data_IF_568379474577
#
_entry.id   IF_568379474577
#
_cell.length_a   1.000
_cell.length_b   1.000
_cell.length_c   1.000
_cell.angle_alpha   90.00
_cell.angle_beta   90.00
_cell.angle_gamma   90.00
#
_symmetry.space_group_name_H-M   'P 1'
#
loop_
_entity.id
_entity.type
_entity.pdbx_description
1 polymer ?
#
# COMPACT_ATOMS: atom_id res chain seq x y z
N UNK A 1 31.05 -17.43 -14.29
CA UNK A 1 29.51 -17.11 -15.62
C UNK A 1 28.68 -16.98 -14.51
N UNK A 2 28.82 -15.44 -14.15
CA UNK A 2 27.98 -14.77 -13.54
C UNK A 2 26.59 -14.07 -13.83
N UNK A 3 25.81 -14.74 -13.02
CA UNK A 3 23.84 -14.35 -13.43
C UNK A 3 23.68 -12.93 -12.61
N UNK A 4 23.84 -12.37 -13.21
CA UNK A 4 23.79 -10.63 -13.30
C UNK A 4 22.03 -10.12 -13.26
N UNK A 5 21.90 -10.71 -11.60
CA UNK A 5 20.53 -10.34 -11.12
C UNK A 5 20.36 -8.63 -11.67
N UNK A 6 19.75 -8.62 -12.55
CA UNK A 6 18.56 -7.05 -13.01
C UNK A 6 17.70 -7.10 -11.33
N UNK A 7 18.07 -6.53 -10.68
CA UNK A 7 17.06 -5.95 -9.76
C UNK A 7 16.24 -4.59 -10.69
N UNK A 8 14.80 -5.20 -10.49
CA UNK A 8 13.79 -4.14 -10.97
C UNK A 8 14.19 -2.50 -10.16
N UNK A 9 13.79 -1.66 -10.82
CA UNK A 9 13.73 -0.36 -9.91
C UNK A 9 12.54 -0.56 -8.77
N UNK A 10 12.42 -0.81 -7.41
CA UNK A 10 11.59 -0.40 -7.04
C UNK A 10 11.16 0.78 -6.53
N UNK A 11 10.02 1.53 -6.66
CA UNK A 11 9.75 3.07 -6.35
C UNK A 11 9.09 2.57 -5.27
N UNK A 12 9.86 2.83 -4.58
CA UNK A 12 9.00 2.67 -2.98
C UNK A 12 8.77 4.49 -2.74
N UNK A 13 7.74 5.02 -3.33
CA UNK A 13 7.49 6.69 -2.87
C UNK A 13 6.68 6.30 -1.36
N UNK A 14 7.09 7.57 -0.58
CA UNK A 14 6.70 7.50 0.84
C UNK A 14 5.30 9.31 0.45
N UNK A 15 4.45 8.89 0.93
CA UNK A 15 3.22 9.82 0.49
C UNK A 15 3.43 10.52 1.28
N UNK A 16 4.21 11.69 1.14
CA UNK A 16 4.18 12.84 2.00
C UNK A 16 3.47 14.03 2.38
N UNK A 17 2.18 13.46 3.31
CA UNK A 17 1.83 14.72 4.08
C UNK A 17 2.22 15.50 5.13
N UNK A 18 2.68 16.95 4.58
CA UNK A 18 3.92 17.53 5.07
C UNK A 18 3.05 18.26 6.69
N UNK A 19 1.76 18.17 6.82
CA UNK A 19 1.25 18.36 8.13
C UNK A 19 2.30 17.55 9.41
N UNK A 20 2.63 16.34 9.51
CA UNK A 20 2.99 15.26 10.35
C UNK A 20 4.58 15.17 10.81
N UNK A 21 5.28 16.44 10.75
CA UNK A 21 6.53 16.69 11.36
C UNK A 21 6.99 16.70 12.62
N UNK A 22 6.23 15.77 13.37
CA UNK A 22 6.59 15.01 14.72
C UNK A 22 5.57 13.97 15.36
N UNK A 23 5.73 12.89 15.31
CA UNK A 23 5.35 12.18 16.64
C UNK A 23 3.91 11.24 16.93
N UNK A 24 2.80 11.28 16.19
CA UNK A 24 2.32 9.94 16.59
C UNK A 24 2.66 8.82 16.38
N UNK A 25 3.83 8.53 15.59
CA UNK A 25 4.06 7.29 15.06
C UNK A 25 5.03 6.44 16.11
N UNK A 26 5.99 7.61 17.01
CA UNK A 26 6.88 6.87 17.74
C UNK A 26 6.30 6.36 19.11
N UNK A 27 4.98 6.95 19.37
CA UNK A 27 4.34 6.71 20.59
C UNK A 27 2.92 6.06 19.99
N UNK A 28 2.41 5.65 19.27
CA UNK A 28 0.89 4.77 18.44
C UNK A 28 0.87 3.81 19.31
N UNK A 29 -0.02 2.86 19.72
CA UNK A 29 -0.27 1.75 20.24
C UNK A 29 -0.36 0.76 19.52
N UNK A 30 -0.09 0.82 18.12
CA UNK A 30 0.06 0.00 16.98
C UNK A 30 1.60 -0.18 16.29
N UNK A 31 2.45 0.19 17.54
CA UNK A 31 3.79 0.36 17.11
C UNK A 31 4.72 -1.02 16.84
N UNK A 32 4.74 -1.27 15.79
CA UNK A 32 5.71 -2.76 15.19
C UNK A 32 4.38 -3.39 14.02
N UNK A 33 3.35 -3.04 14.62
CA UNK A 33 2.41 -3.94 13.55
C UNK A 33 2.73 -3.65 12.67
N UNK A 34 2.44 -4.58 11.59
CA UNK A 34 2.93 -4.61 10.09
C UNK A 34 1.87 -4.89 8.94
N UNK A 35 1.35 -3.92 8.27
CA UNK A 35 0.21 -4.52 7.55
C UNK A 35 0.19 -4.33 6.08
N UNK A 36 -0.10 -5.52 5.28
CA UNK A 36 0.05 -5.24 3.27
C UNK A 36 -1.65 -4.75 3.50
N UNK A 37 -1.73 -3.62 2.89
CA UNK A 37 -2.84 -3.77 2.34
C UNK A 37 -3.20 -3.26 0.46
N UNK A 38 -4.21 -4.09 0.19
CA UNK A 38 -4.44 -4.54 -1.24
C UNK A 38 -5.30 -4.14 -1.02
N UNK A 39 -6.34 -3.20 -0.48
CA UNK A 39 -7.58 -2.83 -0.39
C UNK A 39 -7.71 -1.87 -1.91
N UNK A 40 -8.76 -0.67 -2.16
CA UNK A 40 -9.05 0.24 -3.33
C UNK A 40 -10.64 0.70 -2.79
N UNK A 41 -10.63 2.17 -2.86
CA UNK A 41 -11.58 3.13 -2.76
C UNK A 41 -12.01 4.06 -1.04
N UNK A 42 -12.55 3.24 -0.75
CA UNK A 42 -12.96 3.59 0.84
C UNK A 42 -13.11 2.84 2.12
N UNK A 43 -13.85 1.52 2.19
CA UNK A 43 -13.71 1.20 3.52
C UNK A 43 -12.19 0.44 3.97
N UNK A 44 -11.24 0.23 2.69
CA UNK A 44 -10.21 -0.94 3.39
C UNK A 44 -9.11 0.23 3.59
N UNK A 45 -8.75 1.34 2.51
CA UNK A 45 -7.69 2.45 2.90
C UNK A 45 -8.03 3.21 3.72
N UNK A 46 -9.19 3.62 4.39
CA UNK A 46 -10.26 4.05 6.00
C UNK A 46 -9.34 3.17 6.90
N UNK A 47 -9.79 1.66 7.16
CA UNK A 47 -9.35 1.17 8.12
C UNK A 47 -8.16 1.42 7.96
N UNK A 48 -7.09 0.84 7.23
CA UNK A 48 -5.53 1.09 7.12
C UNK A 48 -5.15 2.61 7.32
N UNK A 49 -5.87 3.45 7.08
CA UNK A 49 -5.30 4.88 7.35
C UNK A 49 -5.45 5.13 9.15
N UNK A 50 -6.13 4.63 9.64
CA UNK A 50 -6.95 4.48 11.24
C UNK A 50 -5.13 3.92 11.92
N UNK A 51 -5.15 2.84 11.60
CA UNK A 51 -4.01 1.79 12.02
C UNK A 51 -2.89 2.37 11.61
N UNK A 52 -2.20 3.25 10.36
CA UNK A 52 -1.30 4.40 10.51
C UNK A 52 -1.23 5.31 11.25
N UNK A 53 -2.55 6.01 11.65
CA UNK A 53 -2.51 7.23 12.62
C UNK A 53 -2.17 6.64 13.86
N UNK A 54 -2.60 5.20 14.25
CA UNK A 54 -2.14 5.01 15.53
C UNK A 54 -0.54 4.12 15.36
N UNK A 55 0.02 4.34 14.91
CA UNK A 55 1.81 4.34 14.61
C UNK A 55 1.56 2.50 13.55
N UNK A 56 0.96 1.87 13.28
CA UNK A 56 1.27 0.69 12.20
C UNK A 56 2.19 1.23 11.36
N UNK A 57 3.13 0.01 10.90
CA UNK A 57 3.51 0.51 9.61
C UNK A 57 2.75 -0.27 8.36
N UNK A 58 2.28 0.63 7.49
CA UNK A 58 1.12 0.31 6.41
C UNK A 58 1.59 0.28 5.12
N UNK A 59 2.15 -0.99 4.39
CA UNK A 59 2.09 -0.83 2.73
C UNK A 59 0.84 -0.48 2.03
N UNK A 60 0.80 -0.18 1.20
CA UNK A 60 -0.54 0.25 0.02
C UNK A 60 0.20 0.04 -0.94
N UNK A 61 -0.37 -1.79 -1.44
CA UNK A 61 -0.34 -1.78 -2.40
C UNK A 61 -1.08 -1.80 -3.77
N UNK A 62 -0.64 -0.87 -4.66
CA UNK A 62 -1.19 -0.55 -5.60
C UNK A 62 -0.85 -1.35 -7.27
N UNK A 63 -2.19 -1.20 -8.38
CA UNK A 63 -1.80 -1.75 -8.98
C UNK A 63 -0.68 -0.41 -10.56
N UNK A 64 -0.34 -1.05 -10.76
CA UNK A 64 0.44 -0.04 -11.72
C UNK A 64 -0.48 -0.27 -13.53
N UNK A 65 -1.51 -0.77 -13.25
CA UNK A 65 -1.81 -1.20 -14.71
C UNK A 65 -3.85 -0.38 -14.74
N UNK A 66 -3.82 -0.32 -12.99
CA UNK A 66 -5.22 0.01 -12.79
C UNK A 66 -5.10 1.46 -11.63
N UNK A 67 -5.73 2.63 -11.99
CA UNK A 67 -6.06 3.72 -10.94
C UNK A 67 -6.73 3.40 -10.07
N UNK A 68 -6.55 3.66 -8.95
CA UNK A 68 -7.70 3.62 -7.69
C UNK A 68 -8.29 5.15 -8.46
N UNK A 69 -9.72 4.66 -8.59
CA UNK A 69 -10.77 5.89 -8.27
C UNK A 69 -10.74 6.93 -7.58
N UNK A 70 -10.22 7.06 -6.77
CA UNK A 70 -9.82 8.12 -5.19
C UNK A 70 -8.92 8.89 -5.94
N UNK A 71 -7.77 8.48 -6.98
CA UNK A 71 -7.17 9.36 -7.05
C UNK A 71 -7.20 10.24 -8.68
N UNK A 72 -8.31 9.69 -9.05
CA UNK A 72 -8.95 10.72 -9.85
C UNK A 72 -10.54 11.27 -9.77
N UNK A 73 -10.90 11.52 -8.42
CA UNK A 73 -11.90 11.84 -7.59
C UNK A 73 -11.52 13.66 -7.74
N UNK A 74 -12.51 14.56 -7.70
CA UNK A 74 -12.27 15.76 -7.28
C UNK A 74 -13.03 16.21 -5.82
N UNK A 75 -12.64 17.14 -5.31
CA UNK A 75 -11.25 18.00 -5.49
C UNK A 75 -9.85 18.12 -5.46
N UNK A 76 -8.95 18.73 -6.34
CA UNK A 76 -7.61 18.12 -6.25
C UNK A 76 -6.55 19.47 -5.72
N UNK A 77 -6.01 19.06 -5.06
CA UNK A 77 -4.95 19.96 -4.53
C UNK A 77 -3.97 21.04 -5.97
N UNK A 78 -3.25 21.60 -5.76
CA UNK A 78 -2.61 22.54 -6.98
C UNK A 78 -1.57 21.56 -7.69
N UNK A 79 -1.75 20.53 -7.33
CA UNK A 79 -0.26 19.42 -7.81
C UNK A 79 -1.24 18.56 -8.08
N UNK A 80 -2.95 19.02 -8.98
CA UNK A 80 -3.48 17.73 -9.41
C UNK A 80 -3.61 16.44 -8.57
N UNK A 81 -3.20 16.26 -7.24
CA UNK A 81 -3.42 15.27 -6.64
C UNK A 81 -4.92 15.71 -6.03
N UNK A 82 -5.90 14.49 -6.16
CA UNK A 82 -6.91 14.22 -5.54
C UNK A 82 -7.34 14.45 -3.67
N UNK A 83 -7.46 15.01 -2.74
CA UNK A 83 -7.56 15.27 -1.88
C UNK A 83 -8.18 13.83 -1.15
N UNK A 84 -9.35 13.05 -1.14
CA UNK A 84 -9.62 12.09 -0.66
C UNK A 84 -8.52 11.08 -1.01
N UNK A 85 -7.62 10.71 -2.01
CA UNK A 85 -6.66 9.60 -1.93
C UNK A 85 -5.91 10.39 -1.28
N UNK A 86 -5.11 11.28 -1.26
CA UNK A 86 -4.37 11.49 -0.02
C UNK A 86 -4.78 11.48 1.59
N UNK A 87 -5.74 11.63 1.63
CA UNK A 87 -6.72 11.94 3.24
C UNK A 87 -6.38 10.38 3.21
N UNK A 88 -7.32 9.64 2.58
CA UNK A 88 -7.25 7.73 2.95
C UNK A 88 -5.88 7.30 2.97
N UNK A 89 -4.86 7.42 2.05
CA UNK A 89 -3.93 6.70 2.35
C UNK A 89 -2.14 7.61 2.73
N UNK A 90 -2.74 8.78 3.53
CA UNK A 90 -1.95 9.36 4.39
C UNK A 90 -1.19 8.43 5.68
N UNK A 91 0.41 8.63 5.75
CA UNK A 91 1.23 7.71 7.12
C UNK A 91 1.38 6.55 6.27
N UNK A 92 0.89 5.99 5.07
CA UNK A 92 1.25 5.04 4.60
C UNK A 92 2.31 5.08 4.03
N UNK A 93 3.33 3.63 3.62
CA UNK A 93 4.19 3.46 2.36
C UNK A 93 3.24 3.48 1.37
N UNK A 94 3.54 3.45 -0.15
CA UNK A 94 3.04 3.35 -1.34
C UNK A 94 4.31 2.22 -2.02
N UNK A 95 3.73 0.86 -2.68
CA UNK A 95 4.02 -0.05 -3.40
C UNK A 95 3.26 -0.46 -4.86
N UNK A 96 4.13 0.25 -5.59
CA UNK A 96 3.08 -0.33 -6.97
C UNK A 96 3.79 -1.66 -7.73
N UNK A 97 2.98 -2.70 -7.91
CA UNK A 97 3.01 -3.85 -8.72
C UNK A 97 1.94 -4.30 -9.52
N UNK A 98 2.44 -4.92 -10.50
CA UNK A 98 1.82 -5.51 -11.81
C UNK A 98 1.31 -7.11 -10.79
N UNK A 99 0.46 -7.40 -10.28
CA UNK A 99 -0.30 -8.51 -9.11
C UNK A 99 -0.29 -9.79 -10.55
N UNK A 100 -0.06 -9.44 -12.13
CA UNK A 100 -0.42 -10.22 -12.50
C UNK A 100 1.15 -11.25 -13.24
N UNK A 101 1.74 -10.01 -12.69
CA UNK A 101 3.52 -10.47 -13.05
C UNK A 101 3.91 -11.71 -11.98
N UNK A 102 4.34 -12.76 -12.86
CA UNK A 102 5.32 -14.22 -11.64
C UNK A 102 6.33 -13.36 -10.82
N UNK A 103 6.95 -12.25 -11.13
CA UNK A 103 7.66 -11.40 -10.25
C UNK A 103 7.26 -10.61 -9.52
N UNK A 104 6.41 -10.16 -9.41
CA UNK A 104 5.13 -9.36 -8.56
C UNK A 104 4.93 -10.23 -7.31
N UNK A 105 4.15 -11.39 -7.82
CA UNK A 105 3.87 -12.76 -6.79
C UNK A 105 4.69 -12.87 -5.63
N UNK A 106 5.88 -12.90 -6.38
CA UNK A 106 7.23 -13.64 -5.22
C UNK A 106 7.54 -12.34 -4.05
N UNK A 107 7.75 -11.02 -4.96
CA UNK A 107 7.70 -9.99 -4.12
C UNK A 107 6.39 -9.87 -2.93
N UNK A 108 5.56 -10.22 -3.66
CA UNK A 108 4.41 -10.44 -2.50
C UNK A 108 4.37 -11.51 -1.32
N UNK A 109 5.13 -12.64 -1.96
CA UNK A 109 5.27 -13.47 -1.30
C UNK A 109 6.10 -13.46 -0.03
N UNK A 110 7.34 -12.86 -0.41
CA UNK A 110 8.89 -12.64 0.38
C UNK A 110 7.76 -11.75 1.38
N UNK A 111 6.97 -10.26 1.30
CA UNK A 111 6.38 -10.11 2.29
C UNK A 111 5.82 -10.37 3.59
N UNK A 112 5.28 -11.18 2.73
CA UNK A 112 3.91 -11.84 3.47
C UNK A 112 4.45 -12.56 4.70
N UNK A 113 5.83 -12.77 4.59
CA UNK A 113 7.10 -13.32 5.75
C UNK A 113 7.12 -12.43 6.89
N UNK A 114 7.20 -11.10 6.51
CA UNK A 114 7.76 -9.95 7.34
C UNK A 114 6.02 -9.14 8.20
N UNK A 115 5.03 -9.19 7.74
CA UNK A 115 3.98 -8.26 7.50
C UNK A 115 2.76 -9.72 8.42
N UNK A 116 2.78 -8.51 9.74
CA UNK A 116 1.72 -9.49 10.49
C UNK A 116 0.10 -9.33 10.12
N UNK A 117 -0.27 -8.86 9.13
CA UNK A 117 -1.96 -8.61 8.70
C UNK A 117 -1.95 -8.05 7.33
N UNK A 118 -2.50 -8.95 5.99
CA UNK A 118 -3.26 -8.53 5.25
C UNK A 118 -4.44 -8.22 4.82
N UNK A 119 -4.43 -6.86 4.27
CA UNK A 119 -6.02 -6.27 4.10
C UNK A 119 -6.37 -6.45 2.77
N UNK A 120 -7.36 -7.07 2.19
CA UNK A 120 -7.32 -6.97 1.09
C UNK A 120 -9.07 -6.62 0.60
N UNK A 121 -9.32 -6.01 -0.70
CA UNK A 121 -10.71 -5.88 -0.92
C UNK A 121 -11.72 -6.23 -2.31
N UNK A 122 -11.14 -7.53 -2.49
CA UNK A 122 -10.77 -8.35 -3.65
C UNK A 122 -11.86 -9.22 -3.81
N UNK A 123 -13.09 -9.79 -4.84
CA UNK A 123 -13.72 -10.54 -5.07
C UNK A 123 -13.57 -11.74 -4.53
N UNK A 124 -14.06 -12.49 -4.17
CA UNK A 124 -13.80 -13.95 -3.75
C UNK A 124 -13.33 -14.91 -4.56
N UNK A 125 -12.41 -15.60 -4.91
CA UNK A 125 -11.00 -16.14 -5.76
C UNK A 125 -10.07 -15.32 -6.40
N UNK A 126 -9.99 -13.90 -6.01
CA UNK A 126 -9.20 -13.25 -7.18
C UNK A 126 -7.82 -13.30 -6.03
N UNK A 127 -7.39 -13.44 -4.87
CA UNK A 127 -6.42 -14.00 -4.51
C UNK A 127 -5.60 -15.27 -4.67
N UNK A 128 -6.66 -16.31 -5.04
CA UNK A 128 -6.31 -17.30 -5.08
C UNK A 128 -6.09 -17.63 -6.61
N UNK A 129 -6.33 -16.48 -7.04
CA UNK A 129 -6.38 -16.29 -8.93
C UNK A 129 -4.71 -15.77 -9.20
N UNK A 130 -4.48 -14.75 -8.55
CA UNK A 130 -3.43 -13.84 -8.53
C UNK A 130 -2.15 -14.76 -7.86
N UNK A 131 -2.24 -16.43 -7.26
CA UNK A 131 -1.32 -16.88 -6.90
C UNK A 131 -0.61 -16.17 -5.19
N UNK A 132 -1.35 -15.58 -4.26
CA UNK A 132 -1.29 -15.19 -3.13
C UNK A 132 -2.30 -15.24 -2.24
N UNK A 133 -2.72 -16.21 -2.70
CA UNK A 133 -4.66 -16.50 -1.75
C UNK A 133 -3.81 -17.56 -0.79
N UNK A 134 -4.97 -17.46 0.43
CA UNK A 134 -4.21 -18.42 1.71
C UNK A 134 -4.88 -19.62 1.31
#
# INVERSE_FOLDING_TARGET
MGIMRKALPMHVKRLHCSLHKKGLGDLGILKGLKILDFSALLPGPMATMIFADLGAEVIHVESSKRVDLTRIMPPYDDDHEAYIHQHLNRSKKSLTLNLKSPEAVEIVKSLVKEYDVIIEGFRPGVMQRLGIGY
#
